data_IF_566170568308
#
_entry.id   IF_566170568308
#
_cell.length_a   1.000
_cell.length_b   1.000
_cell.length_c   1.000
_cell.angle_alpha   90.00
_cell.angle_beta   90.00
_cell.angle_gamma   90.00
#
_symmetry.space_group_name_H-M   'P 1'
#
loop_
_entity.id
_entity.type
_entity.pdbx_description
1 polymer ?
#
# COMPACT_ATOMS: atom_id res chain seq x y z
N UNK A 1 -60.74 -31.63 -47.43
CA UNK A 1 -61.50 -30.69 -47.58
C UNK A 1 -61.50 -30.14 -45.61
N UNK A 2 -61.00 -28.77 -46.38
CA UNK A 2 -62.25 -27.86 -46.17
C UNK A 2 -61.78 -27.07 -44.69
N UNK A 3 -61.01 -26.50 -44.39
CA UNK A 3 -61.21 -24.87 -44.17
C UNK A 3 -62.71 -24.97 -43.22
N UNK A 4 -63.04 -23.94 -42.16
CA UNK A 4 -62.41 -22.65 -41.76
C UNK A 4 -63.17 -22.47 -40.48
N UNK A 5 -62.80 -21.27 -40.16
CA UNK A 5 -62.87 -20.79 -38.22
C UNK A 5 -64.19 -20.41 -38.37
N UNK A 6 -65.05 -20.07 -37.23
CA UNK A 6 -66.20 -18.88 -36.50
C UNK A 6 -65.43 -17.49 -36.16
N UNK A 7 -66.00 -16.50 -36.73
CA UNK A 7 -65.61 -15.12 -36.09
C UNK A 7 -66.07 -14.83 -35.53
N UNK A 8 -65.46 -13.71 -34.81
CA UNK A 8 -66.42 -12.26 -34.17
C UNK A 8 -65.26 -11.30 -33.71
N UNK A 9 -64.66 -10.34 -34.88
CA UNK A 9 -65.17 -8.62 -34.48
C UNK A 9 -66.09 -8.68 -33.31
N UNK A 10 -65.26 -6.83 -32.96
CA UNK A 10 -65.28 -6.07 -33.53
C UNK A 10 -64.86 -4.96 -32.72
N UNK A 11 -64.16 -3.46 -33.69
CA UNK A 11 -64.35 -2.22 -33.21
C UNK A 11 -63.09 -2.22 -31.93
N UNK A 12 -62.01 -1.01 -31.38
CA UNK A 12 -62.18 0.06 -32.87
C UNK A 12 -61.79 1.25 -31.79
N UNK A 13 -60.03 1.52 -32.39
CA UNK A 13 -59.79 3.24 -31.87
C UNK A 13 -59.96 3.85 -30.77
N UNK A 14 -58.59 4.02 -30.11
CA UNK A 14 -58.70 5.34 -30.05
C UNK A 14 -56.98 5.72 -29.25
N UNK A 15 -55.93 6.08 -29.76
CA UNK A 15 -54.53 6.38 -29.51
C UNK A 15 -54.60 7.42 -28.76
N UNK A 16 -54.85 7.33 -27.35
CA UNK A 16 -54.24 8.51 -26.29
C UNK A 16 -52.72 8.66 -26.27
N UNK A 17 -51.72 9.63 -26.49
CA UNK A 17 -50.90 10.12 -26.59
C UNK A 17 -50.71 10.94 -24.86
N UNK A 18 -49.96 10.10 -24.14
CA UNK A 18 -50.01 10.14 -22.61
C UNK A 18 -48.59 10.92 -22.67
N UNK A 19 -48.19 12.47 -22.82
CA UNK A 19 -47.05 13.35 -22.86
C UNK A 19 -46.85 13.10 -20.99
N UNK A 20 -46.29 12.18 -19.95
CA UNK A 20 -46.37 12.46 -19.40
C UNK A 20 -44.72 13.38 -19.04
N UNK A 21 -44.70 13.69 -17.69
CA UNK A 21 -43.78 15.23 -17.85
C UNK A 21 -42.31 14.53 -17.51
N UNK A 22 -41.18 15.04 -18.04
CA UNK A 22 -39.94 14.82 -17.62
C UNK A 22 -39.69 15.40 -15.90
N UNK A 23 -39.59 14.51 -15.39
CA UNK A 23 -38.82 14.74 -14.46
C UNK A 23 -37.28 14.72 -14.29
N UNK A 24 -36.57 15.51 -14.17
CA UNK A 24 -35.53 15.80 -14.45
C UNK A 24 -34.65 14.64 -13.29
N UNK A 25 -34.09 13.78 -13.40
CA UNK A 25 -34.02 12.76 -12.24
C UNK A 25 -32.41 13.71 -11.71
N UNK A 26 -32.55 13.88 -10.24
CA UNK A 26 -31.10 14.56 -9.93
C UNK A 26 -29.90 13.73 -9.79
N UNK A 27 -28.93 13.92 -10.42
CA UNK A 27 -27.80 13.76 -10.97
C UNK A 27 -26.91 12.98 -9.48
N UNK A 28 -26.88 11.58 -9.26
CA UNK A 28 -26.62 11.19 -8.03
C UNK A 28 -24.82 11.68 -7.91
N UNK A 29 -24.87 11.85 -6.66
CA UNK A 29 -23.70 12.51 -6.35
C UNK A 29 -22.95 11.00 -5.85
N UNK A 30 -21.66 10.86 -6.66
CA UNK A 30 -20.67 9.49 -6.28
C UNK A 30 -20.16 10.35 -4.96
N UNK A 31 -19.83 9.59 -3.87
CA UNK A 31 -19.00 9.79 -2.92
C UNK A 31 -17.82 9.93 -3.59
N UNK A 32 -16.72 10.67 -3.08
CA UNK A 32 -15.62 11.11 -3.53
C UNK A 32 -14.61 10.79 -2.86
N UNK A 33 -13.53 10.12 -3.26
CA UNK A 33 -12.47 9.29 -1.99
C UNK A 33 -12.12 10.54 -1.04
N UNK A 34 -11.70 10.57 -0.02
CA UNK A 34 -10.78 11.28 0.91
C UNK A 34 -9.70 11.92 0.53
N UNK A 35 -9.37 11.25 -0.47
CA UNK A 35 -7.94 12.15 -1.44
C UNK A 35 -8.57 13.43 -2.08
N UNK A 36 -9.16 13.02 -3.15
CA UNK A 36 -9.95 14.49 -3.64
C UNK A 36 -10.14 15.71 -3.15
N UNK A 37 -10.51 15.63 -1.64
CA UNK A 37 -11.23 16.91 -1.03
C UNK A 37 -9.44 17.91 -0.41
N UNK A 38 -8.83 16.89 -0.34
CA UNK A 38 -7.37 17.61 0.33
C UNK A 38 -6.93 18.17 -1.00
N UNK A 39 -7.08 17.90 -2.76
CA UNK A 39 -6.33 18.07 -3.72
C UNK A 39 -7.09 19.56 -3.98
N UNK A 40 -7.93 19.36 -3.46
CA UNK A 40 -9.37 20.92 -3.85
C UNK A 40 -9.09 22.49 -3.15
N UNK A 41 -8.98 21.57 -1.67
CA UNK A 41 -8.40 22.31 -0.56
C UNK A 41 -7.06 23.21 -1.27
N UNK A 42 -6.08 22.43 -1.57
CA UNK A 42 -4.97 23.10 -2.07
C UNK A 42 -4.80 24.10 -3.71
N UNK A 43 -5.45 23.95 -4.46
CA UNK A 43 -6.19 25.16 -5.18
C UNK A 43 -7.06 26.23 -5.14
N UNK A 44 -7.62 25.91 -4.14
CA UNK A 44 -8.43 27.41 -3.55
C UNK A 44 -7.63 28.40 -2.91
N UNK A 45 -6.11 27.83 -2.05
CA UNK A 45 -5.55 28.45 -1.26
C UNK A 45 -4.25 29.34 -2.73
N UNK A 46 -4.36 28.96 -3.47
CA UNK A 46 -2.93 29.29 -4.43
C UNK A 46 -4.04 30.72 -5.32
N UNK A 47 -5.42 30.72 -5.52
CA UNK A 47 -5.93 31.43 -6.35
C UNK A 47 -6.13 32.74 -5.15
N UNK A 48 -6.52 32.92 -4.00
CA UNK A 48 -6.29 33.73 -2.98
C UNK A 48 -5.07 34.63 -2.62
N UNK A 49 -4.30 34.38 -3.16
CA UNK A 49 -2.67 35.03 -2.92
C UNK A 49 -1.95 35.75 -4.20
N UNK A 50 -3.17 36.41 -5.26
CA UNK A 50 -2.54 37.17 -6.56
C UNK A 50 -4.04 38.19 -6.32
N UNK A 51 -4.12 38.89 -5.53
CA UNK A 51 -4.61 40.65 -5.75
C UNK A 51 -4.63 41.42 -4.35
N UNK A 52 -3.15 42.12 -4.31
CA UNK A 52 -3.04 43.01 -3.92
C UNK A 52 -1.84 43.96 -4.03
N UNK A 53 -1.55 44.63 -5.41
CA UNK A 53 -0.64 45.78 -5.76
C UNK A 53 -1.08 46.50 -6.29
N UNK A 54 -0.72 47.79 -5.27
CA UNK A 54 -0.42 48.72 -5.55
C UNK A 54 -0.33 49.66 -6.88
N UNK A 55 -1.36 50.92 -6.35
CA UNK A 55 -1.10 51.98 -7.38
C UNK A 55 -1.07 53.55 -6.22
N UNK A 56 0.21 53.87 -6.63
CA UNK A 56 1.27 54.88 -5.73
C UNK A 56 0.42 56.39 -6.05
N UNK A 57 -0.03 57.52 -5.29
CA UNK A 57 -0.57 58.67 -5.74
C UNK A 57 0.01 59.30 -3.85
N UNK A 58 0.50 60.73 -5.08
CA UNK A 58 1.10 61.83 -3.60
C UNK A 58 -0.03 62.59 -3.59
N UNK A 59 0.52 62.98 -2.08
CA UNK A 59 -0.40 64.51 -1.08
C UNK A 59 0.09 64.76 -0.45
N UNK A 60 0.52 65.77 0.01
CA UNK A 60 1.55 66.48 1.30
C UNK A 60 0.61 66.82 2.66
N UNK A 61 1.45 67.25 3.80
CA UNK A 61 1.05 67.74 4.95
C UNK A 61 0.42 66.84 6.19
N UNK A 62 1.54 67.04 7.30
CA UNK A 62 1.04 67.45 8.54
C UNK A 62 -0.11 67.05 9.26
N UNK A 63 -0.09 66.41 10.31
CA UNK A 63 0.23 66.47 11.83
C UNK A 63 -0.37 65.67 12.49
N UNK A 64 0.74 65.96 13.94
CA UNK A 64 0.78 65.03 15.24
C UNK A 64 0.67 63.56 15.48
N UNK A 65 1.78 62.87 16.04
CA UNK A 65 1.83 61.79 17.02
C UNK A 65 1.02 61.69 17.71
N UNK A 66 0.34 60.42 17.92
CA UNK A 66 -0.39 59.44 18.99
C UNK A 66 0.86 58.84 19.81
N UNK A 67 1.22 58.48 20.82
CA UNK A 67 1.85 57.54 21.44
C UNK A 67 0.96 56.40 21.76
N UNK A 68 1.36 55.34 20.69
CA UNK A 68 0.93 54.03 20.84
C UNK A 68 1.84 53.16 21.62
N UNK A 69 1.37 53.04 22.90
CA UNK A 69 1.89 51.70 23.87
C UNK A 69 1.97 50.37 23.21
N UNK A 70 2.83 50.19 22.36
CA UNK A 70 3.48 49.09 21.95
C UNK A 70 2.98 47.56 23.69
N UNK A 71 2.06 47.49 22.71
CA UNK A 71 1.86 45.95 23.70
C UNK A 71 3.27 44.63 23.31
N UNK A 72 3.64 44.21 24.45
CA UNK A 72 4.86 43.49 24.08
C UNK A 72 4.01 42.11 22.91
N UNK A 73 5.19 41.79 22.46
CA UNK A 73 4.74 40.75 21.59
C UNK A 73 5.21 39.34 22.20
N UNK A 74 3.81 38.71 22.69
CA UNK A 74 4.22 37.44 23.34
C UNK A 74 4.87 36.48 22.53
N UNK A 75 5.82 36.28 22.57
CA UNK A 75 6.58 35.55 22.19
C UNK A 75 5.94 34.07 21.71
N UNK A 76 6.16 33.53 20.19
CA UNK A 76 5.76 32.49 20.03
C UNK A 76 6.06 31.36 20.81
N UNK A 77 4.99 31.00 21.30
CA UNK A 77 5.42 29.51 22.57
C UNK A 77 6.12 28.68 21.66
N UNK A 78 7.44 28.78 22.18
CA UNK A 78 8.23 27.55 21.79
C UNK A 78 7.45 26.21 22.02
N UNK A 79 7.32 25.22 21.02
CA UNK A 79 6.51 24.18 20.84
C UNK A 79 7.31 23.28 22.54
N UNK A 80 7.02 23.25 23.13
CA UNK A 80 7.55 21.66 24.11
C UNK A 80 7.55 20.33 23.30
N UNK A 81 8.74 20.18 23.27
CA UNK A 81 8.88 18.62 22.61
C UNK A 81 8.14 17.92 23.74
N UNK A 82 7.08 17.20 23.60
CA UNK A 82 6.48 16.42 24.60
C UNK A 82 6.42 14.52 24.15
N UNK A 83 7.33 14.41 25.04
CA UNK A 83 6.40 12.85 25.76
C UNK A 83 5.36 12.23 25.08
N UNK A 84 5.14 11.32 24.16
CA UNK A 84 4.34 10.43 23.88
C UNK A 84 3.84 9.74 25.40
N UNK A 85 2.58 9.21 25.64
CA UNK A 85 2.78 8.90 26.84
C UNK A 85 3.14 7.08 26.74
N UNK A 86 3.60 6.67 27.81
CA UNK A 86 3.84 5.56 27.51
C UNK A 86 3.05 4.39 28.00
N UNK A 87 2.78 3.24 26.93
CA UNK A 87 1.51 2.78 26.94
C UNK A 87 1.52 1.25 27.57
N UNK A 88 3.00 0.73 28.26
CA UNK A 88 3.29 -0.60 28.51
C UNK A 88 4.09 -0.47 29.74
N UNK A 89 3.67 -1.19 30.86
CA UNK A 89 4.05 -1.78 31.93
C UNK A 89 5.37 -1.75 32.42
N UNK A 90 6.33 -1.61 32.79
CA UNK A 90 7.75 -1.14 33.20
C UNK A 90 8.12 -0.44 32.17
N UNK A 91 7.51 0.43 31.15
CA UNK A 91 8.38 1.31 30.48
C UNK A 91 8.18 2.41 30.57
N UNK A 92 9.13 3.66 30.16
CA UNK A 92 9.06 5.23 30.60
C UNK A 92 9.88 5.56 29.27
N UNK A 93 9.16 6.89 28.44
CA UNK A 93 9.95 7.70 27.56
C UNK A 93 10.75 8.46 27.94
N UNK A 94 11.92 8.95 27.65
CA UNK A 94 12.74 9.61 27.82
C UNK A 94 13.43 10.41 26.73
N UNK A 95 13.65 11.93 26.54
CA UNK A 95 14.47 12.31 25.03
C UNK A 95 16.00 11.71 25.27
N UNK A 96 16.60 11.54 24.48
CA UNK A 96 18.06 11.52 24.10
C UNK A 96 18.79 12.20 25.31
N UNK A 97 18.97 13.39 25.40
CA UNK A 97 19.26 14.54 25.89
C UNK A 97 19.34 14.48 27.69
N UNK A 98 18.20 13.24 27.66
CA UNK A 98 18.35 13.30 29.30
C UNK A 98 19.11 12.37 29.98
N UNK A 99 19.65 12.74 30.88
CA UNK A 99 20.75 11.87 31.65
C UNK A 99 20.48 10.37 31.80
N UNK A 100 21.15 9.53 31.53
CA UNK A 100 20.76 7.76 31.81
C UNK A 100 20.99 7.39 33.13
N UNK A 101 20.12 7.07 33.26
CA UNK A 101 20.09 6.23 34.66
C UNK A 101 21.46 5.25 34.87
N UNK A 102 21.81 5.61 36.57
CA UNK A 102 23.16 4.44 36.74
C UNK A 102 23.27 3.10 36.25
N UNK A 103 24.27 2.30 35.43
CA UNK A 103 24.05 1.26 35.06
C UNK A 103 23.18 1.38 34.00
N UNK A 104 22.94 1.89 33.29
CA UNK A 104 22.41 1.92 32.19
C UNK A 104 22.67 2.22 31.10
N UNK A 105 22.92 1.70 29.99
CA UNK A 105 23.59 1.12 28.34
C UNK A 105 22.55 2.00 27.79
N UNK A 106 22.52 2.78 26.56
CA UNK A 106 21.93 2.98 24.91
C UNK A 106 22.44 2.06 24.35
N UNK A 107 21.23 1.40 23.50
CA UNK A 107 20.97 0.65 22.79
C UNK A 107 20.08 1.03 21.25
N UNK A 108 21.03 0.84 19.91
CA UNK A 108 20.06 1.89 19.05
C UNK A 108 19.51 0.93 18.41
N UNK A 109 18.54 1.64 18.07
CA UNK A 109 17.11 0.08 17.21
C UNK A 109 17.85 0.30 15.50
N UNK A 110 17.57 -1.45 15.68
CA UNK A 110 18.11 -1.75 14.18
C UNK A 110 18.09 -3.38 14.27
N UNK A 111 18.83 -3.68 15.02
CA UNK A 111 18.77 -5.28 15.64
C UNK A 111 17.72 -5.74 16.41
N UNK A 112 16.57 -6.52 15.48
CA UNK A 112 15.70 -6.54 16.34
C UNK A 112 15.83 -7.63 17.52
N UNK A 113 16.80 -8.81 17.22
CA UNK A 113 17.25 -9.36 18.36
C UNK A 113 17.28 -8.48 19.73
N UNK A 114 18.41 -8.39 19.63
CA UNK A 114 19.29 -7.48 20.62
C UNK A 114 17.77 -6.31 21.65
N UNK A 115 17.34 -5.83 20.32
CA UNK A 115 16.57 -4.90 21.48
C UNK A 115 15.59 -5.33 21.76
N UNK A 116 14.61 -6.54 21.22
CA UNK A 116 13.47 -7.20 21.99
C UNK A 116 13.49 -8.32 23.02
N UNK A 117 14.62 -9.13 23.21
CA UNK A 117 15.42 -9.52 24.05
C UNK A 117 16.20 -8.66 25.02
N UNK A 118 16.65 -7.25 24.96
CA UNK A 118 16.66 -6.53 25.67
C UNK A 118 15.19 -6.04 26.88
N UNK A 119 14.49 -5.50 26.15
CA UNK A 119 13.16 -4.99 26.48
C UNK A 119 12.89 -6.24 27.20
N UNK A 120 12.74 -7.45 27.00
CA UNK A 120 11.90 -8.72 28.07
C UNK A 120 12.84 -8.94 29.01
N UNK A 121 14.27 -9.35 28.82
CA UNK A 121 14.85 -9.36 30.09
C UNK A 121 14.74 -7.96 31.13
N UNK A 122 15.04 -6.93 30.53
CA UNK A 122 14.92 -5.59 31.39
C UNK A 122 13.34 -5.92 32.11
N UNK A 123 12.74 -6.15 31.72
CA UNK A 123 10.98 -6.36 32.58
C UNK A 123 10.99 -7.68 32.95
N UNK A 124 11.72 -8.67 32.89
CA UNK A 124 11.90 -10.16 33.93
C UNK A 124 12.59 -9.67 35.01
N UNK A 125 13.72 -8.71 34.80
CA UNK A 125 14.25 -8.32 36.07
C UNK A 125 13.29 -7.11 37.23
N UNK A 126 12.28 -6.97 36.50
CA UNK A 126 11.45 -6.23 37.39
C UNK A 126 11.99 -4.43 37.10
N UNK A 127 12.91 -4.51 36.18
CA UNK A 127 13.68 -2.62 35.68
C UNK A 127 12.77 -2.34 34.80
N UNK A 128 13.31 -1.39 34.36
CA UNK A 128 11.90 -0.02 34.08
C UNK A 128 12.89 -0.27 32.51
N UNK A 129 12.34 -0.41 31.38
CA UNK A 129 12.87 -0.02 29.65
C UNK A 129 12.55 1.33 29.59
N UNK A 130 13.71 2.34 29.23
CA UNK A 130 13.32 3.59 28.85
C UNK A 130 13.57 3.68 27.08
N UNK A 131 12.16 3.84 26.63
CA UNK A 131 12.25 3.94 25.38
C UNK A 131 13.03 5.31 25.18
N UNK A 132 13.77 5.49 24.32
CA UNK A 132 14.90 6.92 24.12
C UNK A 132 13.88 7.71 22.32
N UNK A 133 13.37 8.26 22.66
CA UNK A 133 13.29 9.47 21.64
C UNK A 133 14.21 10.36 21.21
N UNK A 134 14.23 10.87 20.13
CA UNK A 134 14.96 12.19 19.32
C UNK A 134 14.46 13.58 20.54
N UNK A 135 15.36 14.32 20.68
CA UNK A 135 15.12 15.83 21.29
C UNK A 135 13.47 16.36 21.14
N UNK A 136 13.29 15.99 19.95
CA UNK A 136 11.48 16.58 19.21
C UNK A 136 10.51 15.67 19.59
N UNK A 137 10.70 14.45 20.08
CA UNK A 137 9.90 13.57 20.64
C UNK A 137 8.91 12.87 19.26
N UNK A 138 9.39 13.00 18.21
CA UNK A 138 8.95 12.51 16.72
C UNK A 138 9.28 11.41 16.40
N UNK A 139 10.94 10.49 16.89
CA UNK A 139 10.80 9.37 16.39
C UNK A 139 11.78 8.63 17.69
N UNK A 140 11.83 7.62 17.52
CA UNK A 140 12.70 6.69 18.63
C UNK A 140 13.53 6.05 18.35
N UNK A 141 14.72 5.96 18.74
CA UNK A 141 16.45 6.08 18.64
C UNK A 141 16.38 4.51 18.69
N UNK A 142 16.08 3.98 20.15
CA UNK A 142 16.87 3.20 20.66
C UNK A 142 15.95 3.04 22.21
N UNK A 143 16.40 2.02 22.67
CA UNK A 143 16.24 1.87 24.49
C UNK A 143 17.47 2.34 25.17
N UNK A 144 17.37 2.44 26.40
CA UNK A 144 18.02 2.48 27.39
C UNK A 144 17.93 1.65 28.68
N UNK A 145 18.69 0.00 28.62
CA UNK A 145 18.35 -1.06 29.67
C UNK A 145 19.95 -1.28 30.14
N UNK A 146 19.51 -1.66 31.63
CA UNK A 146 20.46 -2.23 32.43
C UNK A 146 21.62 -2.69 31.20
N UNK A 147 23.40 -2.81 31.97
CA UNK A 147 24.19 -3.04 31.35
C UNK A 147 24.72 -3.85 31.37
N UNK A 148 24.02 -4.80 32.31
CA UNK A 148 24.10 -6.27 32.58
C UNK A 148 23.41 -7.17 31.59
N UNK A 149 22.09 -6.68 31.29
CA UNK A 149 21.10 -7.40 30.48
C UNK A 149 21.64 -7.16 29.21
N UNK A 150 22.04 -5.72 28.78
CA UNK A 150 22.37 -5.89 27.64
C UNK A 150 23.77 -6.40 27.27
N UNK A 151 24.69 -6.94 28.07
CA UNK A 151 26.33 -7.60 27.99
C UNK A 151 25.42 -8.91 27.77
N UNK A 152 24.47 -9.71 28.51
CA UNK A 152 23.81 -10.86 28.96
C UNK A 152 23.19 -11.37 27.22
N UNK A 153 22.53 -10.46 26.68
CA UNK A 153 21.65 -10.46 25.54
C UNK A 153 22.74 -10.34 24.32
N UNK A 154 23.80 -9.50 24.14
CA UNK A 154 24.93 -9.38 23.18
C UNK A 154 25.52 -10.98 23.45
N UNK A 155 25.49 -11.51 24.23
CA UNK A 155 26.31 -13.16 24.34
C UNK A 155 25.15 -14.30 23.92
N UNK A 156 24.08 -13.74 23.85
CA UNK A 156 23.78 -14.90 23.71
C UNK A 156 23.02 -14.64 22.57
N UNK A 157 23.34 -13.09 22.13
CA UNK A 157 23.03 -13.18 20.10
C UNK A 157 24.18 -14.07 19.52
N UNK A 158 25.66 -13.90 20.16
CA UNK A 158 26.60 -14.33 19.58
C UNK A 158 26.77 -16.11 19.67
N UNK A 159 26.59 -16.57 20.32
CA UNK A 159 26.13 -18.23 20.63
C UNK A 159 24.52 -18.69 19.95
N UNK A 160 23.80 -18.15 19.51
CA UNK A 160 22.66 -18.43 18.84
C UNK A 160 22.67 -17.84 17.70
N UNK A 161 23.79 -17.11 16.90
CA UNK A 161 23.76 -16.39 15.77
C UNK A 161 23.54 -17.45 14.97
N UNK A 162 24.65 -18.62 14.71
CA UNK A 162 24.70 -19.63 13.69
C UNK A 162 23.35 -20.35 13.22
N UNK A 163 22.80 -20.80 14.50
CA UNK A 163 21.57 -21.74 14.48
C UNK A 163 19.89 -20.64 13.97
N UNK A 164 20.07 -19.44 14.77
CA UNK A 164 19.25 -18.50 13.89
C UNK A 164 19.35 -18.67 12.55
N UNK A 165 20.39 -17.77 11.89
CA UNK A 165 20.90 -18.40 10.25
C UNK A 165 20.25 -19.25 9.29
N UNK A 166 20.70 -20.58 10.37
CA UNK A 166 19.86 -21.95 9.84
C UNK A 166 18.54 -21.75 9.66
N UNK A 167 18.03 -21.92 11.04
CA UNK A 167 16.68 -21.73 10.90
C UNK A 167 16.16 -20.96 10.02
N UNK A 168 16.48 -19.84 9.87
CA UNK A 168 15.78 -18.84 8.87
C UNK A 168 16.06 -19.35 7.31
N UNK A 169 17.10 -20.05 7.25
CA UNK A 169 17.36 -20.57 5.73
C UNK A 169 16.37 -21.95 5.55
N UNK A 170 16.24 -22.65 6.81
CA UNK A 170 15.29 -24.06 6.93
C UNK A 170 13.78 -23.31 6.34
N UNK A 171 13.41 -22.07 7.24
CA UNK A 171 12.48 -21.91 6.97
C UNK A 171 11.91 -21.44 5.65
N UNK A 172 12.66 -20.69 4.89
CA UNK A 172 12.78 -19.84 3.43
C UNK A 172 13.23 -20.89 2.07
N UNK A 173 13.88 -22.45 2.98
CA UNK A 173 13.42 -23.35 1.91
C UNK A 173 12.19 -24.26 1.57
N UNK A 174 11.69 -24.23 3.15
CA UNK A 174 10.27 -24.80 2.66
C UNK A 174 9.21 -24.28 2.56
N UNK A 175 9.71 -22.58 2.59
CA UNK A 175 8.72 -21.98 1.79
C UNK A 175 8.65 -21.67 0.35
N UNK A 176 10.05 -21.90 0.00
CA UNK A 176 10.24 -22.28 -1.47
C UNK A 176 10.02 -23.30 -2.57
N UNK A 177 9.86 -24.35 -1.34
CA UNK A 177 9.79 -25.79 -1.90
C UNK A 177 7.69 -26.13 -1.69
N UNK A 178 7.39 -25.63 -1.01
CA UNK A 178 5.89 -25.34 -0.95
C UNK A 178 5.38 -24.54 -1.98
N UNK A 179 5.87 -23.36 -2.20
CA UNK A 179 5.70 -22.78 -3.47
C UNK A 179 5.70 -23.17 -5.04
N UNK A 180 6.85 -23.88 -5.15
CA UNK A 180 6.84 -24.93 -6.02
C UNK A 180 5.92 -25.97 -6.01
N UNK A 181 5.58 -26.86 -5.12
CA UNK A 181 4.40 -27.76 -5.30
C UNK A 181 3.32 -27.27 -5.69
N UNK A 182 2.80 -26.52 -5.05
CA UNK A 182 1.79 -25.76 -5.23
C UNK A 182 2.28 -24.95 -6.73
N UNK A 183 2.78 -24.58 -7.55
CA UNK A 183 2.29 -24.16 -8.87
C UNK A 183 2.65 -25.43 -10.04
N UNK A 184 3.23 -26.38 -9.53
CA UNK A 184 3.40 -27.78 -10.10
C UNK A 184 2.01 -28.15 -10.26
N UNK A 185 0.99 -28.01 -8.84
CA UNK A 185 -0.04 -28.75 -9.14
C UNK A 185 -0.97 -28.20 -9.75
N UNK A 186 -1.12 -26.70 -9.44
CA UNK A 186 -2.19 -26.16 -10.30
C UNK A 186 -2.28 -25.96 -11.73
N UNK A 187 -0.35 -25.99 -12.29
CA UNK A 187 0.23 -25.77 -13.68
C UNK A 187 0.82 -26.91 -13.87
N UNK A 188 0.35 -28.07 -14.09
CA UNK A 188 1.09 -29.10 -14.71
C UNK A 188 1.96 -28.89 -15.57
N UNK A 189 1.29 -28.45 -16.55
CA UNK A 189 1.85 -28.11 -18.27
C UNK A 189 2.48 -26.83 -18.08
N UNK A 190 2.78 -26.22 -17.25
CA UNK A 190 3.67 -25.14 -17.45
C UNK A 190 5.14 -25.29 -17.39
N UNK A 191 5.80 -24.90 -18.61
CA UNK A 191 7.49 -25.04 -18.39
C UNK A 191 7.95 -24.79 -17.34
N UNK A 192 9.15 -25.43 -17.49
CA UNK A 192 9.68 -25.51 -15.90
C UNK A 192 10.89 -24.03 -15.93
N UNK A 193 11.25 -23.55 -17.27
CA UNK A 193 12.16 -22.35 -17.31
C UNK A 193 11.25 -21.14 -17.04
N UNK A 194 9.15 -21.42 -16.97
CA UNK A 194 8.36 -20.20 -16.24
C UNK A 194 8.31 -20.53 -14.91
N UNK A 195 8.20 -21.97 -14.82
CA UNK A 195 8.24 -22.08 -13.22
C UNK A 195 8.96 -21.46 -12.03
N UNK A 196 10.35 -21.74 -12.66
CA UNK A 196 11.37 -21.20 -11.92
C UNK A 196 11.95 -19.82 -12.47
N UNK A 197 11.22 -18.91 -13.14
CA UNK A 197 10.95 -17.68 -13.29
C UNK A 197 10.05 -17.12 -12.16
N UNK A 198 8.94 -17.36 -12.36
CA UNK A 198 8.00 -17.43 -11.25
C UNK A 198 8.32 -17.55 -9.80
N UNK A 199 9.07 -18.72 -9.71
CA UNK A 199 9.31 -18.49 -8.21
C UNK A 199 10.66 -17.85 -8.12
N UNK A 200 11.72 -17.23 -8.51
CA UNK A 200 12.97 -16.47 -8.30
C UNK A 200 12.30 -14.74 -8.13
N UNK A 201 11.18 -14.50 -9.18
CA UNK A 201 10.69 -13.57 -9.26
C UNK A 201 9.36 -13.03 -8.05
N UNK A 202 8.02 -13.96 -7.99
CA UNK A 202 6.92 -13.55 -7.03
C UNK A 202 7.25 -14.09 -5.90
N UNK A 203 7.79 -14.94 -5.33
CA UNK A 203 8.23 -15.31 -4.36
C UNK A 203 9.24 -15.05 -3.75
N UNK A 204 10.53 -14.14 -3.85
CA UNK A 204 11.53 -13.75 -3.34
C UNK A 204 11.31 -12.72 -2.25
N UNK A 205 11.93 -12.84 -1.25
CA UNK A 205 11.83 -12.55 0.09
C UNK A 205 11.93 -11.23 0.34
N UNK A 206 10.85 -10.09 0.78
CA UNK A 206 11.37 -8.86 1.54
C UNK A 206 11.39 -7.79 0.27
N UNK A 207 10.95 -8.05 -0.94
CA UNK A 207 10.48 -7.08 -1.96
C UNK A 207 8.77 -6.78 -1.95
N UNK A 208 7.90 -7.25 -1.12
CA UNK A 208 6.54 -7.08 -1.33
C UNK A 208 5.69 -7.29 -2.28
N UNK A 209 6.13 -8.61 -3.44
CA UNK A 209 5.99 -9.27 -4.10
C UNK A 209 4.73 -10.31 -3.87
N UNK A 210 3.78 -10.66 -5.17
CA UNK A 210 2.24 -11.45 -4.64
C UNK A 210 2.36 -12.81 -3.77
N UNK A 211 3.63 -13.54 -3.92
CA UNK A 211 4.19 -14.44 -3.59
C UNK A 211 3.85 -14.41 -1.43
N UNK A 212 4.28 -13.01 -1.22
CA UNK A 212 5.04 -13.05 -0.24
C UNK A 212 4.18 -12.31 0.44
N UNK A 213 2.27 -11.91 -0.02
CA UNK A 213 1.65 -11.02 0.53
C UNK A 213 1.05 -12.33 1.63
N UNK A 214 0.44 -11.44 2.75
CA UNK A 214 0.13 -12.44 4.03
C UNK A 214 -1.79 -12.52 3.52
N UNK A 215 -1.99 -11.65 3.30
CA UNK A 215 -3.64 -11.66 3.31
C UNK A 215 -4.59 -12.06 2.10
N UNK A 216 -3.26 -13.14 0.90
CA UNK A 216 -4.03 -14.06 -0.52
C UNK A 216 -3.79 -15.37 0.48
N UNK A 217 -4.64 -16.17 -0.12
CA UNK A 217 -4.54 -17.65 -0.29
C UNK A 217 -3.25 -17.66 -1.40
N UNK A 218 -2.74 -18.98 -1.03
CA UNK A 218 -1.60 -19.73 -1.35
C UNK A 218 -2.11 -19.79 -2.65
N UNK A 219 -3.13 -20.64 -3.51
CA UNK A 219 -3.31 -20.86 -4.52
C UNK A 219 -3.90 -19.29 -5.76
N UNK A 220 -4.47 -18.18 -4.74
CA UNK A 220 -4.41 -16.40 -5.48
C UNK A 220 -3.46 -16.11 -5.80
N UNK A 221 -2.40 -16.09 -4.77
CA UNK A 221 -0.98 -15.73 -5.39
C UNK A 221 -0.84 -16.57 -6.65
N UNK A 222 -0.60 -17.87 -6.70
CA UNK A 222 -0.21 -18.65 -7.37
C UNK A 222 -0.72 -18.20 -8.68
N UNK A 223 -2.28 -18.17 -8.73
CA UNK A 223 -2.57 -17.55 -10.24
C UNK A 223 -2.17 -16.46 -10.55
N UNK A 224 -2.10 -14.99 -9.73
CA UNK A 224 -1.61 -13.99 -10.09
C UNK A 224 -0.10 -13.83 -10.19
N UNK A 225 0.79 -14.54 -9.61
CA UNK A 225 2.29 -14.73 -10.28
C UNK A 225 2.30 -15.03 -11.76
N UNK A 226 1.47 -16.07 -11.84
CA UNK A 226 1.44 -16.87 -13.43
C UNK A 226 1.37 -16.11 -14.45
N UNK A 227 -0.28 -15.40 -13.71
CA UNK A 227 -0.71 -14.74 -14.47
C UNK A 227 0.35 -13.38 -15.31
N UNK A 228 0.84 -12.77 -14.17
CA UNK A 228 1.75 -11.44 -14.33
C UNK A 228 2.69 -12.00 -14.91
N UNK A 229 3.72 -13.33 -15.05
CA UNK A 229 4.82 -14.08 -16.02
C UNK A 229 3.94 -13.79 -17.39
N UNK A 230 3.28 -14.73 -17.87
CA UNK A 230 2.20 -14.89 -18.44
C UNK A 230 1.98 -13.29 -20.00
N UNK A 231 1.41 -12.18 -18.93
CA UNK A 231 1.71 -11.25 -19.13
C UNK A 231 2.72 -10.41 -19.41
N UNK A 232 4.31 -10.59 -19.55
CA UNK A 232 5.11 -9.69 -19.13
C UNK A 232 5.64 -10.32 -20.45
N UNK A 233 5.75 -11.71 -20.51
CA UNK A 233 6.82 -12.85 -21.32
C UNK A 233 6.04 -13.06 -22.35
N UNK A 234 4.56 -13.95 -22.50
CA UNK A 234 4.14 -14.36 -23.86
C UNK A 234 2.92 -13.55 -24.33
N UNK A 235 2.91 -12.04 -24.29
CA UNK A 235 1.89 -10.96 -24.16
C UNK A 235 2.69 -9.65 -25.35
N UNK A 236 2.30 -8.97 -26.12
CA UNK A 236 2.84 -7.70 -26.25
C UNK A 236 2.41 -7.20 -25.18
N UNK A 237 2.46 -6.80 -24.01
CA UNK A 237 1.89 -6.47 -23.04
C UNK A 237 2.89 -5.04 -23.08
N UNK A 238 4.38 -5.77 -22.78
CA UNK A 238 5.22 -5.14 -22.66
C UNK A 238 5.25 -3.47 -23.95
N UNK A 239 5.42 -4.22 -25.43
CA UNK A 239 5.07 -3.38 -26.15
C UNK A 239 4.20 -2.27 -25.98
N UNK A 240 2.67 -2.35 -25.56
CA UNK A 240 2.10 -1.73 -25.55
C UNK A 240 2.23 -0.47 -24.60
N UNK A 241 2.74 -0.87 -23.68
CA UNK A 241 3.64 0.07 -22.50
C UNK A 241 4.54 0.76 -22.97
N UNK A 242 5.23 0.44 -24.17
CA UNK A 242 6.08 1.00 -24.39
C UNK A 242 5.27 2.52 -26.05
N UNK A 243 4.17 2.01 -26.70
CA UNK A 243 4.03 2.69 -27.01
C UNK A 243 2.94 3.70 -26.43
N UNK A 244 2.79 3.98 -25.16
CA UNK A 244 2.52 4.58 -24.26
C UNK A 244 0.49 4.49 -23.85
N UNK A 245 0.45 3.52 -24.21
CA UNK A 245 -1.22 2.58 -23.97
C UNK A 245 -1.06 2.51 -22.29
N UNK A 246 -2.06 3.31 -22.21
CA UNK A 246 -2.11 3.19 -20.40
C UNK A 246 -2.48 1.31 -19.88
N UNK A 247 -1.67 1.43 -17.90
CA UNK A 247 -1.44 -0.02 -18.46
C UNK A 247 -2.88 -0.90 -18.23
N UNK A 248 -4.01 0.21 -17.74
CA UNK A 248 -5.31 -1.00 -17.85
C UNK A 248 -6.09 -1.30 -19.08
N UNK A 249 -5.94 -0.64 -20.45
CA UNK A 249 -6.10 -0.91 -21.51
C UNK A 249 -5.27 -1.62 -22.13
N UNK A 250 -4.13 -1.84 -21.92
CA UNK A 250 -2.43 -2.76 -21.82
C UNK A 250 -3.41 -3.87 -21.31
N UNK A 251 -3.86 -4.25 -20.28
CA UNK A 251 -4.41 -5.70 -18.95
C UNK A 251 -5.24 -6.16 -19.81
N UNK A 252 -6.58 -5.08 -20.53
CA UNK A 252 -7.40 -6.10 -21.28
C UNK A 252 -7.19 -5.86 -22.38
N UNK A 253 -6.27 -5.56 -23.54
CA UNK A 253 -5.92 -6.31 -24.82
C UNK A 253 -5.31 -7.47 -24.72
N UNK A 254 -4.61 -7.33 -23.07
CA UNK A 254 -3.87 -9.01 -23.15
C UNK A 254 -4.71 -9.85 -22.96
N UNK A 255 -5.88 -9.75 -22.26
CA UNK A 255 -6.39 -10.56 -20.59
C UNK A 255 -6.57 -11.72 -21.45
N UNK A 256 -7.50 -12.32 -22.64
CA UNK A 256 -7.78 -13.09 -23.93
C UNK A 256 -6.16 -14.08 -24.09
N UNK A 257 -5.19 -13.36 -24.47
CA UNK A 257 -4.22 -14.18 -24.71
C UNK A 257 -3.80 -14.63 -23.42
N UNK A 258 -3.76 -13.76 -22.38
CA UNK A 258 -3.24 -13.79 -20.94
C UNK A 258 -4.21 -15.41 -19.90
N UNK A 259 -5.45 -15.92 -20.86
CA UNK A 259 -6.31 -16.54 -19.69
C UNK A 259 -6.12 -17.97 -20.64
N UNK A 260 -5.66 -17.55 -22.09
CA UNK A 260 -5.84 -19.20 -22.86
C UNK A 260 -4.55 -19.84 -22.11
N UNK A 261 -3.41 -19.21 -22.36
CA UNK A 261 -2.21 -19.78 -21.93
C UNK A 261 -2.26 -20.20 -20.45
N UNK A 262 -2.99 -19.61 -19.24
CA UNK A 262 -3.02 -19.70 -18.25
C UNK A 262 -3.57 -21.24 -18.25
N UNK A 263 -4.57 -21.23 -19.12
CA UNK A 263 -5.76 -22.13 -18.91
C UNK A 263 -5.19 -23.59 -19.47
N UNK A 264 -4.30 -23.44 -20.68
CA UNK A 264 -3.30 -24.50 -21.35
C UNK A 264 -2.25 -25.13 -20.25
N UNK A 265 -1.79 -24.35 -19.26
CA UNK A 265 -0.94 -24.72 -18.21
C UNK A 265 -1.40 -25.28 -17.12
N UNK A 266 -2.21 -24.96 -16.73
CA UNK A 266 -3.55 -25.47 -16.05
C UNK A 266 -4.00 -27.00 -16.19
N UNK A 267 -3.81 -27.57 -17.62
CA UNK A 267 -4.06 -28.88 -18.61
C UNK A 267 -5.57 -28.55 -18.73
N UNK A 268 -6.33 -27.01 -19.02
CA UNK A 268 -7.23 -27.12 -19.59
C UNK A 268 -7.71 -27.09 -20.68
N UNK A 269 -8.27 -27.88 -21.60
CA UNK A 269 -8.51 -27.81 -23.49
C UNK A 269 -8.58 -26.46 -23.52
N UNK A 270 -8.06 -26.11 -24.61
CA UNK A 270 -8.19 -25.12 -25.23
C UNK A 270 -9.44 -25.32 -26.20
N UNK A 271 -10.58 -24.86 -26.00
CA UNK A 271 -11.57 -24.72 -27.27
C UNK A 271 -10.88 -24.17 -28.60
N UNK A 272 -10.82 -24.13 -29.36
CA UNK A 272 -9.74 -23.99 -30.63
C UNK A 272 -10.48 -22.94 -30.83
N UNK A 273 -11.54 -22.05 -30.55
CA UNK A 273 -11.75 -20.99 -31.23
C UNK A 273 -11.34 -19.51 -31.11
N UNK A 274 -10.36 -19.20 -30.23
CA UNK A 274 -9.55 -18.42 -30.46
C UNK A 274 -8.15 -17.99 -30.76
N UNK A 275 -7.60 -18.84 -31.23
CA UNK A 275 -6.50 -18.96 -32.07
C UNK A 275 -5.87 -18.64 -33.18
N UNK A 276 -7.71 -18.56 -34.04
CA UNK A 276 -7.17 -18.27 -35.78
C UNK A 276 -7.43 -16.98 -35.83
N UNK A 277 -7.09 -16.25 -34.83
CA UNK A 277 -7.03 -14.77 -34.68
C UNK A 277 -6.00 -14.00 -35.23
N UNK A 278 -4.83 -14.37 -34.65
CA UNK A 278 -3.59 -14.12 -34.02
C UNK A 278 -2.57 -14.47 -35.49
N UNK A 279 -2.29 -15.27 -35.97
CA UNK A 279 -2.03 -15.62 -37.54
C UNK A 279 -2.40 -14.67 -38.45
N UNK A 280 -3.47 -13.63 -38.52
CA UNK A 280 -3.92 -13.63 -39.62
C UNK A 280 -3.55 -11.78 -39.78
N UNK A 281 -2.86 -10.96 -39.15
CA UNK A 281 -2.25 -9.31 -39.46
C UNK A 281 -1.22 -9.26 -38.93
N UNK A 282 0.05 -10.19 -39.73
CA UNK A 282 1.38 -9.35 -40.15
C UNK A 282 1.03 -7.76 -41.33
#
# INVERSE_FOLDING_TARGET
MSRTPKKGSRSGAARRINRGKKILGRSAITPRSPRSILAQARRNSLLKKRDRGDLAGVATSNKTKPVERGSPKVGRYARLSILPPSTEPQEKNCFKREVSPAHYVFVPKGDVYITRHCRIKTKESGQIVYVVYDNRGKTTLGLRVPADVHAAVLQSAAETAKSRAHAVKLRDEKYSGRARELLRTHFPLMPEESLDTVLQHAFLKGTGRVGRVSNLSDERKANLAVEAHIRHTHTRYESLLKAGKARDQARNATRGVVQAIKSTWAGGRVESTDCLTVRNRL
#
